data_IF_651991780463
#
_entry.id   IF_651991780463
#
_cell.length_a   1.000
_cell.length_b   1.000
_cell.length_c   1.000
_cell.angle_alpha   90.00
_cell.angle_beta   90.00
_cell.angle_gamma   90.00
#
_symmetry.space_group_name_H-M   'P 1'
#
loop_
_entity.id
_entity.type
_entity.pdbx_description
1 polymer ?
#
# COMPACT_ATOMS: atom_id res chain seq x y z
N UNK A 1 -8.68 -16.51 -9.46
CA UNK A 1 -8.99 -15.33 -8.79
C UNK A 1 -7.58 -14.29 -9.53
N UNK A 2 -7.71 -13.26 -9.76
CA UNK A 2 -6.52 -12.74 -10.75
C UNK A 2 -5.58 -12.01 -10.15
N UNK A 3 -3.96 -12.51 -9.66
CA UNK A 3 -3.28 -11.96 -9.32
C UNK A 3 -2.56 -10.76 -9.57
N UNK A 4 -2.17 -9.33 -9.28
CA UNK A 4 -1.74 -8.56 -9.52
C UNK A 4 -0.35 -8.46 -8.97
N UNK A 5 0.42 -8.47 -9.42
CA UNK A 5 2.21 -8.08 -8.83
C UNK A 5 3.00 -6.81 -8.85
N UNK A 6 3.46 -6.94 -7.61
CA UNK A 6 4.23 -5.48 -7.20
C UNK A 6 5.59 -5.93 -7.24
N UNK A 7 6.71 -4.95 -7.47
CA UNK A 7 7.77 -5.17 -7.29
C UNK A 7 8.58 -4.24 -6.41
N UNK A 8 9.25 -4.18 -5.34
CA UNK A 8 9.87 -3.28 -4.32
C UNK A 8 11.20 -3.66 -4.12
N UNK A 9 12.13 -2.47 -3.98
CA UNK A 9 13.63 -2.88 -3.60
C UNK A 9 13.39 -2.15 -2.69
N UNK A 10 14.03 -3.36 -1.64
CA UNK A 10 14.56 -2.68 0.22
C UNK A 10 15.69 -1.80 -0.24
N UNK A 11 15.44 -0.64 0.61
CA UNK A 11 16.56 0.20 0.71
C UNK A 11 16.75 0.00 2.49
N UNK A 12 18.52 0.55 2.70
CA UNK A 12 18.72 0.65 4.05
C UNK A 12 17.75 1.13 5.09
N UNK A 13 16.92 2.55 4.60
CA UNK A 13 15.33 2.86 5.44
C UNK A 13 14.97 1.58 6.05
N UNK A 14 14.71 0.66 4.60
CA UNK A 14 13.82 -0.11 5.03
C UNK A 14 13.66 -1.48 5.90
N UNK A 15 14.58 -1.66 6.58
CA UNK A 15 15.49 -2.61 7.29
C UNK A 15 16.10 -2.11 8.56
N UNK A 16 15.69 -3.36 9.91
CA UNK A 16 15.96 -3.65 11.38
C UNK A 16 16.97 -3.59 11.37
N UNK A 17 17.67 -3.53 12.90
CA UNK A 17 18.76 -4.14 13.43
C UNK A 17 18.93 -5.62 13.12
N UNK A 18 18.02 -6.69 13.08
CA UNK A 18 18.10 -8.09 12.32
C UNK A 18 19.03 -7.95 11.29
N UNK A 19 18.35 -7.00 10.24
CA UNK A 19 19.04 -6.54 8.85
C UNK A 19 18.38 -7.30 8.13
N UNK A 20 16.93 -7.63 8.26
CA UNK A 20 15.33 -7.64 7.19
C UNK A 20 14.98 -6.41 7.29
N UNK A 21 13.95 -6.78 6.14
CA UNK A 21 12.83 -5.54 5.80
C UNK A 21 11.86 -5.59 7.21
N UNK A 22 12.57 -3.71 8.01
CA UNK A 22 11.22 -4.25 8.66
C UNK A 22 9.95 -4.01 8.78
N UNK A 23 8.59 -4.77 9.41
CA UNK A 23 7.85 -5.31 9.40
C UNK A 23 7.09 -4.00 9.16
N UNK A 24 6.92 -2.81 9.67
CA UNK A 24 5.87 -1.62 9.08
C UNK A 24 6.34 -1.29 7.60
N UNK A 25 7.46 -1.63 7.26
CA UNK A 25 7.32 -1.26 5.96
C UNK A 25 6.82 -1.89 4.88
N UNK A 26 6.84 -3.28 5.37
CA UNK A 26 5.26 -4.51 4.74
C UNK A 26 4.33 -3.70 4.40
N UNK A 27 3.99 -2.77 5.59
CA UNK A 27 2.27 -2.23 5.26
C UNK A 27 2.70 -0.85 4.37
N UNK A 28 3.59 -0.63 4.00
CA UNK A 28 3.97 0.80 2.71
C UNK A 28 3.54 0.21 1.35
N UNK A 29 4.47 -0.97 1.48
CA UNK A 29 4.77 -1.49 -0.08
C UNK A 29 3.40 -2.00 -0.07
N UNK A 30 2.33 -2.73 0.77
CA UNK A 30 1.23 -3.32 0.54
C UNK A 30 0.11 -1.95 0.02
N UNK A 31 -0.02 -0.34 1.12
CA UNK A 31 -1.04 0.08 0.96
C UNK A 31 -0.17 0.85 -0.78
N UNK A 32 0.84 0.89 -1.20
CA UNK A 32 0.97 1.15 -2.49
C UNK A 32 0.42 0.57 -3.67
N UNK A 33 0.87 -0.57 -3.43
CA UNK A 33 0.40 -2.09 -4.56
C UNK A 33 -1.18 -1.66 -4.32
N UNK A 34 -2.40 -1.32 -3.77
CA UNK A 34 -3.97 -1.22 -3.22
C UNK A 34 -4.06 -0.07 -4.29
N UNK A 35 -3.20 0.93 -4.27
CA UNK A 35 -3.09 2.44 -5.33
C UNK A 35 -3.42 2.04 -6.24
N UNK A 36 -1.82 1.16 -6.50
CA UNK A 36 -1.21 0.61 -8.14
C UNK A 36 -2.46 -0.22 -8.71
N UNK A 37 -3.25 -0.72 -7.65
CA UNK A 37 -4.69 -1.81 -8.38
C UNK A 37 -5.39 -0.72 -9.31
N UNK A 38 -6.03 0.22 -8.31
CA UNK A 38 -6.88 1.09 -8.56
C UNK A 38 -6.75 2.07 -9.75
N UNK A 39 -5.27 2.91 -10.01
CA UNK A 39 -4.90 3.25 -10.82
C UNK A 39 -4.88 1.96 -12.42
N UNK A 40 -4.56 0.25 -12.18
CA UNK A 40 -4.83 -0.29 -13.00
C UNK A 40 -6.10 -0.35 -13.52
N UNK A 41 -7.36 -0.22 -12.38
CA UNK A 41 -8.12 -0.75 -13.24
C UNK A 41 -8.87 0.52 -13.15
N UNK A 42 -8.73 2.25 -13.60
CA UNK A 42 -8.81 3.25 -13.67
C UNK A 42 -9.89 3.83 -12.79
N UNK A 43 -9.89 3.53 -11.25
CA UNK A 43 -10.57 3.84 -10.37
C UNK A 43 -10.35 4.72 -9.80
N UNK A 44 -11.01 5.90 -8.93
CA UNK A 44 -10.07 6.48 -8.25
C UNK A 44 -10.13 6.11 -6.70
N UNK A 45 -9.14 6.14 -6.28
CA UNK A 45 -8.50 6.13 -5.16
C UNK A 45 -8.95 6.86 -3.69
N UNK A 46 -8.41 7.93 -3.94
CA UNK A 46 -9.73 9.00 -3.36
C UNK A 46 -10.91 10.46 -4.37
N UNK A 47 -11.64 10.01 -3.89
CA UNK A 47 -12.76 11.24 -4.62
C UNK A 47 -13.21 12.08 -3.92
N UNK A 48 -12.89 13.27 -4.46
CA UNK A 48 -13.34 14.86 -3.98
C UNK A 48 -14.51 14.90 -4.44
N UNK A 49 -15.56 15.57 -3.92
CA UNK A 49 -16.80 16.47 -4.21
C UNK A 49 -17.01 17.38 -3.40
N UNK A 50 -16.15 18.14 -4.11
CA UNK A 50 -17.03 19.68 -3.39
C UNK A 50 -15.73 20.03 -2.08
N UNK A 51 -16.67 19.85 -0.81
CA UNK A 51 -15.35 19.68 0.21
C UNK A 51 -15.54 18.77 0.77
N UNK A 52 -16.20 17.46 0.44
CA UNK A 52 -16.51 16.23 1.00
C UNK A 52 -14.83 15.36 0.28
N UNK A 53 -14.43 14.85 1.13
CA UNK A 53 -13.45 13.67 0.60
C UNK A 53 -14.02 11.97 0.65
N UNK A 54 -14.01 11.05 0.10
CA UNK A 54 -14.11 9.52 0.21
C UNK A 54 -13.10 8.87 -0.53
N UNK A 55 -13.03 8.01 -0.31
CA UNK A 55 -11.84 6.96 0.13
C UNK A 55 -12.10 5.50 0.82
N UNK A 56 -10.82 4.83 0.94
CA UNK A 56 -10.60 3.26 1.25
C UNK A 56 -9.81 3.56 2.48
N UNK A 57 -10.66 4.51 4.22
CA UNK A 57 -10.06 4.56 5.10
C UNK A 57 -9.41 3.05 5.74
N UNK A 58 -8.12 3.06 6.36
CA UNK A 58 -7.46 1.67 6.77
C UNK A 58 -8.37 2.02 7.94
N UNK A 59 -9.14 0.41 8.44
CA UNK A 59 -9.49 -0.04 9.60
C UNK A 59 -8.66 -0.91 10.40
N UNK A 60 -8.09 -1.68 9.74
CA UNK A 60 -7.40 -3.33 10.29
C UNK A 60 -6.58 -3.39 9.52
N UNK A 61 -5.25 -4.04 10.13
CA UNK A 61 -4.49 -4.52 9.06
C UNK A 61 -3.65 -5.63 9.75
N UNK A 62 -3.20 -6.67 8.72
CA UNK A 62 -2.66 -7.98 10.26
C UNK A 62 -1.13 -8.18 9.18
N UNK A 63 -0.34 -8.49 9.92
CA UNK A 63 1.11 -9.42 9.68
C UNK A 63 1.49 -10.13 10.11
N UNK A 64 2.02 -11.38 10.06
CA UNK A 64 2.37 -11.83 11.18
C UNK A 64 3.96 -12.67 10.59
#
# INVERSE_FOLDING_TARGET
MVTFPAEYRAHFSDTDAAGIVHFSTIFFWVEATEEAIFRHLHLPFLKTDGAKLSGFPRVRVECD
#
